data_IF_981682685075
#
_entry.id   IF_981682685075
#
_cell.length_a   1.000
_cell.length_b   1.000
_cell.length_c   1.000
_cell.angle_alpha   90.00
_cell.angle_beta   90.00
_cell.angle_gamma   90.00
#
_symmetry.space_group_name_H-M   'P 1'
#
loop_
_entity.id
_entity.type
_entity.pdbx_description
1 polymer ?
#
# COMPACT_ATOMS: atom_id res chain seq x y z
N UNK A 1 28.81 -26.11 -1.98
CA UNK A 1 28.95 -25.05 -2.45
C UNK A 1 28.05 -24.39 -3.47
N UNK A 2 27.63 -24.53 -4.47
CA UNK A 2 26.43 -24.22 -5.52
C UNK A 2 25.21 -23.73 -5.36
N UNK A 3 24.60 -24.00 -4.07
CA UNK A 3 23.38 -22.89 -3.69
C UNK A 3 23.39 -21.59 -3.66
N UNK A 4 24.72 -21.18 -2.71
CA UNK A 4 24.59 -19.67 -2.70
C UNK A 4 25.18 -19.20 -3.92
N UNK A 5 25.86 -19.60 -4.72
CA UNK A 5 26.42 -18.27 -5.93
C UNK A 5 24.91 -18.82 -6.81
N UNK A 6 24.26 -19.79 -6.98
CA UNK A 6 22.99 -19.71 -7.74
C UNK A 6 21.67 -18.78 -7.20
N UNK A 7 21.76 -18.58 -5.79
CA UNK A 7 20.94 -17.44 -5.34
C UNK A 7 21.70 -16.21 -5.20
N UNK A 8 22.69 -16.09 -5.14
CA UNK A 8 23.36 -14.53 -5.90
C UNK A 8 23.13 -14.28 -6.84
N UNK A 9 22.99 -14.95 -7.99
CA UNK A 9 22.78 -15.06 -9.18
C UNK A 9 21.48 -14.72 -9.66
N UNK A 10 20.60 -15.27 -8.76
CA UNK A 10 18.60 -15.04 -8.95
C UNK A 10 19.00 -13.93 -8.29
N UNK A 11 19.41 -12.99 -7.44
CA UNK A 11 19.23 -12.00 -6.36
C UNK A 11 19.88 -10.70 -7.82
N UNK A 12 20.81 -10.88 -7.85
CA UNK A 12 21.73 -10.06 -9.22
C UNK A 12 21.13 -9.73 -10.22
N UNK A 13 20.21 -10.75 -11.12
CA UNK A 13 19.27 -10.57 -12.30
C UNK A 13 18.61 -10.03 -11.92
N UNK A 14 17.88 -10.11 -10.34
CA UNK A 14 16.75 -9.77 -10.36
C UNK A 14 16.80 -8.35 -10.45
N UNK A 15 17.66 -7.83 -9.46
CA UNK A 15 18.21 -6.45 -9.84
C UNK A 15 18.37 -6.02 -10.79
N UNK A 16 19.05 -6.10 -11.77
CA UNK A 16 19.41 -5.67 -13.35
C UNK A 16 18.46 -5.80 -13.98
N UNK A 17 17.37 -6.56 -13.87
CA UNK A 17 15.83 -6.54 -15.01
C UNK A 17 14.87 -5.29 -13.94
N UNK A 18 15.14 -4.96 -12.91
CA UNK A 18 14.73 -4.11 -12.17
C UNK A 18 13.25 -4.69 -11.27
N UNK A 19 13.36 -6.26 -10.60
CA UNK A 19 12.72 -6.85 -10.23
C UNK A 19 12.76 -6.87 -8.78
N UNK A 20 12.89 -5.68 -8.09
CA UNK A 20 12.85 -5.92 -7.15
C UNK A 20 12.05 -6.51 -5.71
N UNK A 21 11.03 -6.91 -6.51
CA UNK A 21 9.92 -7.28 -5.51
C UNK A 21 10.32 -9.20 -5.30
N UNK A 22 10.56 -9.52 -6.58
CA UNK A 22 11.67 -10.75 -6.81
C UNK A 22 12.87 -10.79 -5.49
N UNK A 23 13.44 -9.99 -6.06
CA UNK A 23 14.82 -9.70 -5.69
C UNK A 23 14.47 -9.77 -3.83
N UNK A 24 13.37 -9.03 -3.27
CA UNK A 24 13.06 -8.76 -2.15
C UNK A 24 12.36 -10.34 -1.73
N UNK A 25 11.74 -10.68 -1.72
CA UNK A 25 11.52 -12.41 -1.95
C UNK A 25 11.90 -13.26 -1.92
N UNK A 26 13.31 -13.55 -2.37
CA UNK A 26 14.46 -14.31 -2.29
C UNK A 26 15.13 -13.79 -1.26
N UNK A 27 15.83 -12.43 -0.84
CA UNK A 27 16.45 -12.23 0.01
C UNK A 27 15.38 -12.17 1.81
N UNK A 28 14.12 -12.77 1.27
CA UNK A 28 13.46 -12.54 2.82
C UNK A 28 13.10 -14.71 2.74
N UNK A 29 12.94 -14.88 2.11
CA UNK A 29 13.24 -16.04 2.04
C UNK A 29 14.76 -16.92 3.09
N UNK A 30 15.48 -16.43 2.25
CA UNK A 30 16.82 -16.39 3.46
C UNK A 30 16.62 -15.78 4.84
N UNK A 31 15.93 -14.76 5.09
CA UNK A 31 15.94 -14.95 6.52
C UNK A 31 14.58 -15.03 7.44
N UNK A 32 14.81 -16.60 6.96
CA UNK A 32 13.84 -17.60 7.58
C UNK A 32 12.00 -17.59 7.02
N UNK A 33 11.95 -17.02 5.64
CA UNK A 33 10.57 -16.28 5.15
C UNK A 33 9.34 -15.59 5.99
N UNK A 34 8.59 -16.05 5.84
CA UNK A 34 7.04 -15.40 5.94
C UNK A 34 7.11 -15.77 7.89
N UNK A 35 7.49 -15.41 9.08
CA UNK A 35 7.14 -15.96 10.37
C UNK A 35 5.98 -16.00 10.26
N UNK A 36 5.30 -16.60 10.95
CA UNK A 36 3.81 -17.56 11.05
C UNK A 36 3.37 -15.92 11.97
N UNK A 37 2.85 -15.21 11.46
CA UNK A 37 2.47 -14.29 12.04
C UNK A 37 0.68 -14.39 13.06
N UNK A 38 -0.12 -15.59 11.94
CA UNK A 38 -1.10 -16.26 12.45
C UNK A 38 -1.17 -16.67 13.55
N UNK A 39 -0.18 -16.59 14.96
CA UNK A 39 0.48 -17.21 15.96
C UNK A 39 0.55 -16.40 16.99
N UNK A 40 0.20 -14.89 16.66
CA UNK A 40 0.31 -13.95 17.53
C UNK A 40 -0.59 -13.69 18.65
N UNK A 41 -0.21 -14.34 19.97
CA UNK A 41 -1.76 -14.25 20.78
C UNK A 41 -2.56 -13.21 20.91
N UNK A 42 -3.59 -12.61 20.24
CA UNK A 42 -4.83 -11.49 20.48
C UNK A 42 -5.40 -11.47 21.31
N UNK A 43 -5.34 -10.42 22.34
CA UNK A 43 -6.03 -10.73 23.40
C UNK A 43 -7.52 -9.89 23.25
N UNK A 44 -8.09 -10.26 24.32
CA UNK A 44 -9.57 -9.98 24.03
C UNK A 44 -9.21 -8.53 24.97
N UNK A 45 -10.52 -7.70 25.37
CA UNK A 45 -10.26 -6.66 26.11
C UNK A 45 -10.40 -6.73 27.66
N UNK A 46 -10.30 -7.48 28.34
CA UNK A 46 -10.27 -8.28 29.57
C UNK A 46 -8.80 -9.00 29.64
N UNK A 47 -7.98 -9.15 28.73
CA UNK A 47 -6.88 -9.63 28.93
C UNK A 47 -6.31 -11.00 28.12
N UNK A 48 -7.74 -11.59 27.96
CA UNK A 48 -7.57 -13.20 27.63
C UNK A 48 -7.33 -14.06 26.00
N UNK A 49 -6.42 -14.26 25.93
CA UNK A 49 -5.73 -14.77 24.11
C UNK A 49 -7.27 -15.82 23.94
N UNK A 50 -7.15 -15.34 22.86
CA UNK A 50 -8.12 -15.31 21.49
C UNK A 50 -7.20 -16.73 20.86
N UNK A 51 -7.69 -17.78 21.11
CA UNK A 51 -7.62 -19.37 20.19
C UNK A 51 -8.44 -19.37 19.12
N UNK A 52 -9.35 -18.77 18.86
CA UNK A 52 -9.62 -19.06 17.59
C UNK A 52 -9.54 -18.36 16.36
N UNK A 53 -9.40 -18.09 15.22
CA UNK A 53 -9.49 -16.93 14.21
C UNK A 53 -11.05 -16.42 14.21
N UNK A 54 -11.98 -16.76 14.30
CA UNK A 54 -13.40 -16.48 14.39
C UNK A 54 -13.47 -15.35 15.42
N UNK A 55 -13.32 -15.53 16.86
CA UNK A 55 -12.74 -14.47 17.63
C UNK A 55 -11.64 -13.28 17.67
N UNK A 56 -10.53 -13.69 17.14
CA UNK A 56 -9.38 -12.71 16.85
C UNK A 56 -10.09 -11.90 15.59
N UNK A 57 -10.82 -12.46 14.52
CA UNK A 57 -11.39 -11.62 13.71
C UNK A 57 -12.55 -10.94 14.14
N UNK A 58 -13.22 -11.21 14.96
CA UNK A 58 -14.33 -10.33 15.97
C UNK A 58 -13.95 -8.95 16.73
N UNK A 59 -12.66 -9.64 17.25
CA UNK A 59 -11.96 -8.41 17.90
C UNK A 59 -11.39 -7.12 17.19
N UNK A 60 -10.64 -7.52 16.16
CA UNK A 60 -9.99 -7.17 15.35
C UNK A 60 -11.46 -6.09 14.24
N UNK A 61 -12.45 -6.53 14.27
CA UNK A 61 -13.62 -6.12 13.69
C UNK A 61 -14.09 -4.59 14.66
N UNK A 62 -14.56 -4.95 16.22
CA UNK A 62 -14.17 -4.09 17.38
C UNK A 62 -13.48 -2.91 17.64
N UNK A 63 -12.30 -3.27 17.89
CA UNK A 63 -11.18 -3.02 18.09
C UNK A 63 -11.24 -1.44 16.81
N UNK A 64 -11.32 -1.83 15.58
CA UNK A 64 -11.02 -0.68 14.83
C UNK A 64 -12.45 -0.07 14.38
N UNK A 65 -13.51 -0.51 14.95
CA UNK A 65 -14.40 0.41 15.34
C UNK A 65 -14.32 1.10 16.21
N UNK A 66 -13.86 0.91 17.27
CA UNK A 66 -13.47 2.06 18.25
C UNK A 66 -12.55 2.60 18.01
N UNK A 67 -11.69 2.34 17.03
CA UNK A 67 -10.40 3.37 17.07
C UNK A 67 -10.48 4.32 15.92
N UNK A 68 -11.39 3.74 14.79
CA UNK A 68 -11.37 4.35 13.22
C UNK A 68 -12.51 5.40 13.02
N UNK A 69 -13.67 4.47 13.84
CA UNK A 69 -15.14 5.45 13.83
C UNK A 69 -15.58 6.19 14.93
N UNK A 70 -14.04 7.22 15.54
CA UNK A 70 -14.42 7.91 16.47
C UNK A 70 -15.28 9.17 15.94
N UNK A 71 -16.51 9.15 16.23
CA UNK A 71 -17.21 10.44 15.74
C UNK A 71 -16.38 11.39 16.69
N UNK A 72 -15.61 12.60 16.11
CA UNK A 72 -15.30 13.76 16.45
C UNK A 72 -15.88 14.31 15.97
N UNK A 73 -16.64 15.19 17.23
CA UNK A 73 -17.33 16.49 16.99
C UNK A 73 -15.93 17.99 16.64
N UNK A 74 -16.31 17.55 15.06
CA UNK A 74 -15.11 18.62 14.33
C UNK A 74 -16.21 20.21 15.08
N UNK A 75 -15.39 20.59 15.48
CA UNK A 75 -15.97 22.05 15.24
C UNK A 75 -15.92 22.85 14.27
N UNK A 76 -16.66 22.75 13.86
CA UNK A 76 -17.17 23.60 12.12
C UNK A 76 -16.05 25.11 12.00
N UNK A 77 -16.19 25.74 13.24
CA UNK A 77 -15.19 26.63 13.36
C UNK A 77 -14.10 26.85 12.89
N UNK A 78 -13.55 25.54 13.18
CA UNK A 78 -11.85 25.02 13.01
C UNK A 78 -11.72 24.98 11.51
N UNK A 79 -12.93 24.07 10.40
CA UNK A 79 -12.90 24.20 9.23
C UNK A 79 -12.77 25.59 8.72
N UNK A 80 -13.53 26.39 8.95
CA UNK A 80 -13.88 27.92 8.66
C UNK A 80 -12.13 28.49 8.87
N UNK A 81 -11.45 28.30 9.48
CA UNK A 81 -9.68 28.74 10.01
C UNK A 81 -8.97 28.25 9.36
N UNK A 82 -9.56 27.07 8.61
CA UNK A 82 -8.29 26.75 7.44
C UNK A 82 -8.62 27.54 6.59
N UNK A 83 -7.28 28.50 6.17
CA UNK A 83 -7.13 28.98 4.81
C UNK A 83 -6.20 28.09 3.90
N UNK A 84 -7.11 27.80 2.83
CA UNK A 84 -7.09 26.89 1.80
C UNK A 84 -5.52 27.02 1.13
N UNK A 85 -4.36 26.49 1.03
CA UNK A 85 -3.25 26.89 0.50
C UNK A 85 -3.43 28.07 -1.07
N UNK A 86 -2.60 29.05 -0.72
CA UNK A 86 -2.37 29.50 -2.03
C UNK A 86 -1.46 29.24 -2.66
N UNK A 87 -2.21 28.65 -3.61
CA UNK A 87 -1.31 27.81 -4.34
C UNK A 87 -0.84 28.82 -5.79
N UNK A 88 0.10 29.27 -5.85
CA UNK A 88 0.75 30.20 -7.34
C UNK A 88 -0.04 30.54 -8.99
N UNK A 89 -0.62 31.41 -9.63
CA UNK A 89 -1.88 31.48 -10.23
C UNK A 89 -1.27 30.69 -11.39
N UNK A 90 0.01 30.65 -11.90
CA UNK A 90 0.62 29.60 -12.50
C UNK A 90 0.18 28.04 -12.22
N UNK A 91 0.10 27.48 -11.04
CA UNK A 91 0.29 26.33 -11.02
C UNK A 91 -1.63 25.95 -11.12
N UNK A 92 -2.06 26.81 -10.96
CA UNK A 92 -3.77 26.83 -11.06
C UNK A 92 -3.88 26.76 -12.82
N UNK A 93 -3.51 27.46 -13.66
CA UNK A 93 -4.45 27.70 -14.26
C UNK A 93 -3.40 26.34 -15.15
N UNK A 94 -2.49 25.71 -14.69
CA UNK A 94 -1.66 24.54 -15.45
C UNK A 94 -3.16 23.28 -14.85
N UNK A 95 -3.56 23.50 -13.13
CA UNK A 95 -4.12 22.29 -13.05
C UNK A 95 -5.62 22.49 -13.93
N UNK A 96 -5.91 23.53 -13.89
CA UNK A 96 -7.29 23.65 -14.56
C UNK A 96 -7.70 23.78 -15.88
N UNK A 97 -6.44 23.33 -16.59
CA UNK A 97 -6.41 22.61 -18.19
C UNK A 97 -6.55 21.18 -18.40
N UNK A 98 -7.55 20.99 -19.13
CA UNK A 98 -7.32 19.61 -19.65
C UNK A 98 -6.36 18.86 -20.03
N UNK A 99 -5.94 17.83 -19.60
CA UNK A 99 -5.08 17.02 -19.75
C UNK A 99 -4.83 16.40 -21.30
N UNK A 100 -2.92 16.57 -22.20
CA UNK A 100 -3.22 15.90 -23.17
C UNK A 100 -2.91 14.30 -23.26
N UNK A 101 -3.39 13.79 -24.68
CA UNK A 101 -3.09 12.76 -24.80
C UNK A 101 -1.43 12.52 -24.53
N UNK A 102 -0.38 12.93 -24.75
CA UNK A 102 0.66 13.24 -24.04
C UNK A 102 1.26 13.11 -22.82
N UNK A 103 -0.01 13.71 -21.68
CA UNK A 103 0.07 13.49 -20.92
C UNK A 103 -0.62 12.63 -19.88
N UNK A 104 -1.18 12.16 -20.33
CA UNK A 104 -1.96 10.76 -19.99
C UNK A 104 -1.37 9.85 -20.29
N UNK A 105 -0.41 9.39 -21.59
CA UNK A 105 0.75 8.36 -21.79
C UNK A 105 1.78 8.39 -20.66
N UNK A 106 2.24 9.42 -20.58
CA UNK A 106 3.34 10.10 -19.83
C UNK A 106 3.21 9.33 -18.07
N UNK A 107 1.80 9.37 -17.77
CA UNK A 107 1.34 9.14 -16.38
C UNK A 107 1.07 8.05 -16.13
N UNK A 108 0.73 7.18 -17.13
CA UNK A 108 0.60 5.85 -17.43
C UNK A 108 1.84 4.91 -17.02
N UNK A 109 3.06 5.55 -17.90
CA UNK A 109 3.94 5.07 -18.06
C UNK A 109 5.22 5.22 -16.67
N UNK A 110 4.62 6.35 -16.17
CA UNK A 110 5.18 6.16 -14.80
C UNK A 110 4.65 5.40 -13.55
N UNK A 111 3.41 4.94 -13.78
CA UNK A 111 2.74 4.16 -12.60
C UNK A 111 3.64 2.96 -12.72
N UNK A 112 4.13 3.04 -11.21
CA UNK A 112 4.53 1.92 -10.50
C UNK A 112 3.56 0.51 -11.33
N UNK A 113 3.94 -0.25 -11.60
CA UNK A 113 3.62 -1.85 -11.80
C UNK A 113 3.65 -2.86 -10.58
N UNK A 114 2.90 -3.48 -10.03
CA UNK A 114 2.91 -4.67 -8.94
C UNK A 114 2.44 -4.23 -7.83
N UNK A 115 2.04 -2.70 -7.66
CA UNK A 115 1.27 -2.00 -6.66
C UNK A 115 -0.28 -3.01 -5.86
N UNK A 116 0.00 -3.03 -5.21
CA UNK A 116 -1.56 -4.07 -4.94
C UNK A 116 -2.96 -2.87 -5.29
N UNK A 117 -3.92 -3.36 -6.28
CA UNK A 117 -4.83 -3.16 -6.81
C UNK A 117 -5.64 -1.88 -5.15
N UNK A 118 -6.30 -0.70 -6.08
CA UNK A 118 -7.42 -0.35 -4.98
C UNK A 118 -8.36 -0.89 -5.07
N UNK A 119 -9.40 -0.61 -4.16
CA UNK A 119 -10.92 -1.21 -4.56
C UNK A 119 -11.38 -1.55 -5.46
N UNK A 120 -11.13 -0.97 -6.39
CA UNK A 120 -11.63 -0.83 -7.87
C UNK A 120 -10.77 -2.02 -8.76
N UNK A 121 -10.01 -2.60 -7.96
CA UNK A 121 -9.35 -3.82 -8.66
C UNK A 121 -8.46 -3.58 -9.53
N UNK A 122 -8.20 -2.52 -9.88
CA UNK A 122 -7.05 -1.12 -10.96
C UNK A 122 -6.08 -1.50 -10.41
N UNK A 123 -4.88 -1.94 -11.26
CA UNK A 123 -3.49 -2.54 -11.40
C UNK A 123 -2.97 -1.26 -12.44
N UNK A 124 -1.48 -0.86 -12.18
CA UNK A 124 -0.80 0.10 -12.66
C UNK A 124 -0.81 -0.84 -14.45
N UNK A 125 -0.57 -2.20 -14.40
CA UNK A 125 -0.20 -2.46 -15.71
C UNK A 125 -1.48 -2.91 -16.67
N UNK A 126 -2.85 -3.28 -15.53
CA UNK A 126 -4.04 -3.59 -16.52
C UNK A 126 -4.57 -1.99 -17.11
N UNK A 127 -4.25 -0.89 -16.73
CA UNK A 127 -4.41 0.79 -17.40
C UNK A 127 -3.69 0.56 -19.03
N UNK A 128 -2.16 -0.02 -19.05
CA UNK A 128 -1.50 -0.09 -20.47
C UNK A 128 -2.84 -0.44 -21.46
N UNK A 129 -3.05 -1.94 -21.33
CA UNK A 129 -3.98 -2.47 -21.97
C UNK A 129 -5.03 -2.37 -22.32
N UNK A 130 -5.73 -0.80 -22.16
CA UNK A 130 -7.21 -0.16 -22.60
C UNK A 130 -6.61 0.67 -23.42
N UNK A 131 -5.54 0.78 -24.61
CA UNK A 131 -5.41 1.27 -25.04
C UNK A 131 -4.12 0.95 -26.74
#
# INVERSE_FOLDING_TARGET
>A
MVYWDELSEEIENSIKQHDSSTAFATIRRLKGGRKNVENLPIQDKGGNILNHSRNRMVRWKDHFAEVLNVHSNIDQSIMQNITPPSIPVVEQIRQDKIPSLNEVKEAINKMKSGKVPGIDSVSGGSVESWW
#
